data_IF_824724696680
#
_entry.id   IF_824724696680
#
_cell.length_a   1.000
_cell.length_b   1.000
_cell.length_c   1.000
_cell.angle_alpha   90.00
_cell.angle_beta   90.00
_cell.angle_gamma   90.00
#
_symmetry.space_group_name_H-M   'P 1'
#
loop_
_entity.id
_entity.type
_entity.pdbx_description
1 polymer ?
#
# COMPACT_ATOMS: atom_id res chain seq x y z
N UNK A 1 20.86 -6.55 35.66
CA UNK A 1 20.91 -7.87 35.23
C UNK A 1 22.84 -8.25 35.00
N UNK A 2 23.94 -7.06 34.89
CA UNK A 2 24.99 -7.85 34.71
C UNK A 2 25.06 -7.75 33.36
N UNK A 3 25.00 -7.67 31.84
CA UNK A 3 24.76 -8.55 30.60
C UNK A 3 25.37 -7.32 30.27
N UNK A 4 25.96 -7.37 29.07
CA UNK A 4 27.26 -6.87 28.11
C UNK A 4 26.09 -5.96 27.15
N UNK A 5 25.15 -6.72 26.28
CA UNK A 5 24.10 -6.39 25.78
C UNK A 5 22.75 -5.98 26.22
N UNK A 6 22.14 -5.05 25.98
CA UNK A 6 20.65 -5.19 25.87
C UNK A 6 19.42 -6.73 25.32
N UNK A 7 20.54 -7.43 24.51
CA UNK A 7 19.49 -8.41 24.26
C UNK A 7 19.79 -9.85 24.90
N UNK A 8 20.67 -9.78 25.80
CA UNK A 8 20.74 -10.31 26.62
C UNK A 8 20.21 -10.64 28.33
N UNK A 9 19.46 -9.59 28.25
CA UNK A 9 18.26 -9.37 29.41
C UNK A 9 16.92 -10.60 28.91
N UNK A 10 16.37 -10.76 30.27
CA UNK A 10 15.59 -11.44 30.57
C UNK A 10 14.57 -11.30 29.94
N UNK A 11 14.28 -10.41 29.61
CA UNK A 11 12.69 -9.87 28.59
C UNK A 11 13.23 -10.26 27.17
N UNK A 12 14.23 -9.47 26.72
CA UNK A 12 14.81 -10.34 25.29
C UNK A 12 15.17 -11.72 25.05
N UNK A 13 15.55 -12.34 26.16
CA UNK A 13 16.19 -13.65 25.84
C UNK A 13 14.86 -14.52 25.56
N UNK A 14 13.37 -14.24 26.43
CA UNK A 14 12.39 -14.59 26.47
C UNK A 14 11.55 -14.20 25.04
N UNK A 15 11.83 -13.07 24.59
CA UNK A 15 11.65 -12.91 23.10
C UNK A 15 11.96 -13.16 22.02
N UNK A 16 13.21 -13.40 22.14
CA UNK A 16 14.24 -13.94 21.01
C UNK A 16 13.64 -15.32 20.95
N UNK A 17 13.86 -16.38 21.57
CA UNK A 17 13.12 -17.33 21.89
C UNK A 17 11.77 -17.69 21.04
N UNK A 18 10.55 -16.52 21.60
CA UNK A 18 9.74 -16.88 21.06
C UNK A 18 9.90 -16.68 19.64
N UNK A 19 10.21 -15.52 19.25
CA UNK A 19 10.74 -15.16 18.12
C UNK A 19 11.58 -16.86 17.31
N UNK A 20 11.77 -16.78 17.61
CA UNK A 20 12.67 -18.63 17.02
C UNK A 20 11.36 -19.57 17.16
N UNK A 21 10.28 -19.64 17.36
CA UNK A 21 9.49 -20.52 17.70
C UNK A 21 8.39 -19.92 16.84
N UNK A 22 7.74 -19.16 16.58
CA UNK A 22 7.06 -18.61 15.94
C UNK A 22 7.66 -18.53 14.54
N UNK A 23 9.19 -18.44 13.76
CA UNK A 23 9.40 -18.04 12.78
C UNK A 23 10.02 -19.19 12.16
N UNK A 24 10.23 -20.48 12.87
CA UNK A 24 10.85 -21.93 12.74
C UNK A 24 12.39 -21.90 13.17
N UNK A 25 12.99 -20.53 13.31
CA UNK A 25 14.59 -20.00 13.10
C UNK A 25 15.33 -20.84 14.81
N UNK A 26 16.28 -22.13 14.24
CA UNK A 26 16.50 -22.63 15.07
C UNK A 26 17.89 -21.29 15.91
N UNK A 27 18.85 -21.01 15.33
CA UNK A 27 19.64 -20.28 15.70
C UNK A 27 19.30 -18.68 16.06
N UNK A 28 19.59 -19.18 17.53
CA UNK A 28 19.07 -17.69 18.69
C UNK A 28 19.83 -17.06 18.85
N UNK A 29 21.19 -17.11 17.99
CA UNK A 29 22.13 -16.11 17.57
C UNK A 29 22.00 -15.20 16.74
N UNK A 30 21.00 -15.53 15.66
CA UNK A 30 20.70 -14.73 14.32
C UNK A 30 19.86 -13.82 14.53
N UNK A 31 20.43 -12.60 14.21
CA UNK A 31 20.31 -11.11 13.96
C UNK A 31 18.80 -10.56 13.90
N UNK A 32 18.65 -11.28 12.90
CA UNK A 32 17.06 -11.18 12.90
C UNK A 32 15.89 -11.35 13.72
N UNK A 33 16.39 -12.55 14.80
CA UNK A 33 15.59 -12.57 15.89
C UNK A 33 15.62 -11.49 16.82
N UNK A 34 16.32 -10.40 16.92
CA UNK A 34 16.84 -9.23 17.79
C UNK A 34 16.03 -8.63 17.37
N UNK A 35 16.39 -7.96 16.21
CA UNK A 35 15.58 -7.23 15.60
C UNK A 35 13.89 -7.23 15.42
N UNK A 36 13.40 -8.59 15.56
CA UNK A 36 12.03 -8.99 15.48
C UNK A 36 11.16 -8.96 16.83
N UNK A 37 12.24 -9.27 18.11
CA UNK A 37 11.73 -8.59 19.31
C UNK A 37 11.90 -7.59 19.82
N UNK A 38 12.69 -6.48 19.26
CA UNK A 38 12.62 -5.66 19.77
C UNK A 38 11.37 -4.39 18.51
N UNK A 39 11.13 -4.68 17.26
CA UNK A 39 10.36 -4.39 16.60
C UNK A 39 8.53 -4.28 16.78
N UNK A 40 8.46 -5.73 17.37
CA UNK A 40 7.47 -6.55 18.37
C UNK A 40 6.98 -5.65 19.58
N UNK A 41 7.94 -4.94 20.44
CA UNK A 41 7.84 -4.01 21.39
C UNK A 41 7.68 -2.74 20.96
N UNK A 42 7.98 -2.02 20.58
CA UNK A 42 8.19 -1.17 19.78
C UNK A 42 6.39 -0.74 18.80
N UNK A 43 5.85 -1.80 17.80
CA UNK A 43 4.61 -2.20 17.41
C UNK A 43 3.89 -2.44 18.42
N UNK A 44 3.22 -2.76 19.61
CA UNK A 44 2.51 -3.14 20.64
C UNK A 44 2.04 -1.83 20.97
N UNK A 45 3.37 -1.53 21.95
CA UNK A 45 3.16 0.11 22.58
C UNK A 45 2.53 1.01 21.94
N UNK A 46 3.10 1.17 20.34
CA UNK A 46 2.58 2.31 19.85
C UNK A 46 0.73 1.85 19.23
N UNK A 47 0.67 0.87 19.23
CA UNK A 47 -0.80 0.17 19.17
C UNK A 47 -1.69 0.18 20.45
N UNK A 48 -1.33 0.45 21.56
CA UNK A 48 -1.71 0.07 23.15
C UNK A 48 -1.92 1.68 23.08
N UNK A 49 -1.30 2.77 22.45
CA UNK A 49 -1.20 4.06 22.66
C UNK A 49 -2.02 4.70 21.06
N UNK A 50 -2.87 3.44 20.50
CA UNK A 50 -3.95 4.12 19.94
C UNK A 50 -3.64 5.07 17.97
N UNK A 51 -2.13 4.23 17.98
CA UNK A 51 -1.81 4.55 16.48
C UNK A 51 -1.88 3.15 16.09
N UNK A 52 -2.48 3.55 14.62
CA UNK A 52 -3.07 2.62 13.61
C UNK A 52 -2.13 2.39 12.27
N UNK A 53 -1.68 1.52 11.82
CA UNK A 53 -1.10 1.57 10.53
C UNK A 53 -1.71 1.97 9.56
N UNK A 54 -1.10 3.30 8.80
CA UNK A 54 -1.68 3.93 7.68
C UNK A 54 -0.30 4.11 6.60
N UNK A 55 -0.78 5.03 5.59
CA UNK A 55 0.30 5.46 4.75
C UNK A 55 1.11 6.94 4.81
N UNK A 56 0.35 7.33 6.18
CA UNK A 56 1.39 8.72 6.55
C UNK A 56 1.47 8.65 8.14
N UNK A 57 1.70 9.86 8.26
CA UNK A 57 2.50 10.25 9.58
C UNK A 57 2.57 8.95 10.47
N UNK A 58 2.31 8.44 11.87
CA UNK A 58 2.69 8.11 12.85
C UNK A 58 2.38 6.30 12.45
N UNK A 59 1.03 6.33 12.07
CA UNK A 59 0.44 5.11 11.04
C UNK A 59 1.74 4.43 10.05
N UNK A 60 2.61 5.44 9.56
CA UNK A 60 3.37 5.14 8.58
C UNK A 60 4.58 4.74 8.87
N UNK A 61 5.26 5.24 9.95
CA UNK A 61 6.15 4.59 10.80
C UNK A 61 6.29 3.53 11.54
N UNK A 62 4.79 3.13 11.99
CA UNK A 62 4.44 1.91 12.72
C UNK A 62 4.59 0.88 11.33
N UNK A 63 3.76 1.24 10.51
CA UNK A 63 4.01 0.65 9.67
C UNK A 63 5.05 0.00 9.00
N UNK A 64 5.98 0.76 9.19
CA UNK A 64 7.06 0.28 8.68
C UNK A 64 8.15 -0.34 9.76
N UNK A 65 7.79 -0.54 10.92
CA UNK A 65 8.67 -1.07 12.05
C UNK A 65 7.66 -2.52 11.89
N UNK A 66 6.53 -2.35 11.28
CA UNK A 66 6.00 -3.62 11.65
C UNK A 66 6.25 -4.90 10.30
N UNK A 67 6.41 -3.83 8.72
CA UNK A 67 7.27 -4.41 7.69
C UNK A 67 8.15 -4.57 7.96
N UNK A 68 8.87 -4.17 8.21
CA UNK A 68 10.85 -4.46 8.79
C UNK A 68 11.15 -5.73 9.65
N UNK A 69 10.15 -5.69 10.73
CA UNK A 69 10.45 -7.37 11.44
C UNK A 69 9.55 -8.28 10.43
N UNK A 70 8.58 -8.30 9.64
CA UNK A 70 7.94 -9.14 9.06
C UNK A 70 9.23 -9.77 7.64
N UNK A 71 9.64 -8.74 7.45
CA UNK A 71 10.59 -9.18 6.41
C UNK A 71 12.44 -9.69 6.95
N UNK A 72 12.75 -9.52 8.65
CA UNK A 72 13.22 -10.56 9.10
C UNK A 72 12.97 -11.59 9.83
N UNK A 73 11.34 -11.70 9.90
CA UNK A 73 10.72 -13.00 9.97
C UNK A 73 11.20 -13.78 8.43
N UNK A 74 10.71 -13.31 7.67
CA UNK A 74 10.84 -14.37 6.22
C UNK A 74 12.58 -14.94 5.91
N UNK A 75 13.42 -13.73 6.23
CA UNK A 75 15.01 -13.92 5.62
C UNK A 75 15.14 -15.23 7.55
N UNK A 76 14.44 -15.47 8.54
CA UNK A 76 14.69 -16.19 9.75
C UNK A 76 14.17 -17.67 9.11
N UNK A 77 13.41 -17.67 8.00
CA UNK A 77 12.52 -19.06 7.32
C UNK A 77 10.87 -19.09 7.94
N UNK A 78 10.21 -17.96 8.04
CA UNK A 78 9.00 -17.75 8.24
C UNK A 78 8.07 -17.78 7.03
N UNK A 79 6.71 -18.50 7.02
CA UNK A 79 6.26 -18.80 5.59
C UNK A 79 4.75 -18.28 5.95
N UNK A 80 4.55 -17.58 6.78
CA UNK A 80 3.23 -16.88 6.83
C UNK A 80 3.54 -15.95 8.37
N UNK A 81 2.17 -14.79 8.22
CA UNK A 81 1.95 -14.18 9.57
C UNK A 81 2.14 -14.57 11.04
N UNK A 82 3.17 -14.01 11.53
CA UNK A 82 3.60 -14.40 12.77
C UNK A 82 3.70 -13.23 13.95
N UNK A 83 4.10 -12.15 13.70
CA UNK A 83 3.98 -11.20 14.20
C UNK A 83 2.88 -11.15 15.70
N UNK A 84 1.49 -11.55 15.07
CA UNK A 84 0.81 -11.26 16.40
C UNK A 84 0.86 -12.51 17.59
N UNK A 85 1.47 -13.69 17.15
CA UNK A 85 1.89 -14.63 17.83
C UNK A 85 2.74 -14.09 19.22
N UNK A 86 3.57 -13.46 18.67
CA UNK A 86 4.44 -12.63 19.77
C UNK A 86 3.64 -11.59 20.77
N UNK A 87 2.81 -11.45 20.32
CA UNK A 87 2.29 -10.41 21.18
C UNK A 87 1.52 -10.44 22.97
N UNK A 88 1.28 -12.11 23.02
CA UNK A 88 1.06 -12.84 23.88
C UNK A 88 2.48 -13.06 25.03
N UNK A 89 3.77 -13.51 24.63
CA UNK A 89 4.89 -13.37 25.17
C UNK A 89 5.05 -11.88 25.99
N UNK A 90 5.09 -11.14 24.93
CA UNK A 90 4.92 -10.12 25.44
C UNK A 90 4.86 -9.38 26.62
N UNK A 91 3.43 -9.99 26.66
CA UNK A 91 2.26 -9.32 27.32
C UNK A 91 2.50 -10.04 29.17
N UNK A 92 3.43 -11.42 28.84
CA UNK A 92 3.82 -12.11 29.60
C UNK A 92 5.15 -11.03 30.51
N UNK A 93 6.12 -10.90 29.71
CA UNK A 93 7.24 -10.44 30.23
C UNK A 93 7.08 -8.93 30.64
N UNK A 94 6.27 -8.00 30.08
CA UNK A 94 5.85 -6.77 29.95
C UNK A 94 4.85 -5.81 31.05
N UNK A 95 3.72 -7.11 30.94
CA UNK A 95 2.14 -6.87 31.19
C UNK A 95 2.21 -6.51 32.80
N UNK A 96 3.11 -7.02 34.03
CA UNK A 96 3.10 -6.48 35.50
C UNK A 96 3.31 -4.72 35.46
N UNK A 97 4.34 -4.33 34.30
CA UNK A 97 4.86 -3.32 34.23
C UNK A 97 4.07 -2.17 33.64
N UNK A 98 3.38 -2.71 32.57
CA UNK A 98 2.20 -2.36 31.42
C UNK A 98 1.15 -2.56 31.75
N UNK A 99 -0.18 -2.17 32.61
CA UNK A 99 -0.75 -3.24 32.28
C UNK A 99 -1.69 -2.79 31.41
N UNK A 100 -1.97 -1.73 30.48
CA UNK A 100 -2.30 -1.24 29.38
C UNK A 100 -1.85 -1.92 28.09
N UNK A 101 -0.72 -2.53 28.12
CA UNK A 101 -0.65 -3.62 26.67
C UNK A 101 -1.53 -4.83 27.18
N UNK A 102 -1.80 -5.52 28.32
CA UNK A 102 -3.00 -6.45 28.71
C UNK A 102 -4.23 -6.02 27.89
N UNK A 103 -4.63 -4.92 28.22
CA UNK A 103 -5.80 -4.36 28.49
C UNK A 103 -5.89 -4.12 26.78
N UNK A 104 -4.96 -4.10 25.89
CA UNK A 104 -5.22 -3.68 24.69
C UNK A 104 -4.25 -4.64 23.78
N UNK A 105 -3.92 -6.01 24.44
CA UNK A 105 -3.55 -7.23 24.00
C UNK A 105 -4.41 -7.85 22.50
N UNK A 106 -5.23 -8.06 22.50
CA UNK A 106 -6.68 -8.20 21.33
C UNK A 106 -6.51 -7.31 20.50
N UNK A 107 -6.23 -5.88 20.72
CA UNK A 107 -6.52 -5.24 19.82
C UNK A 107 -5.02 -5.12 18.74
N UNK A 108 -4.16 -4.90 19.53
CA UNK A 108 -2.64 -5.41 18.63
C UNK A 108 -2.35 -6.50 18.57
N UNK A 109 -2.73 -7.69 19.07
CA UNK A 109 -2.79 -9.10 18.05
C UNK A 109 -3.46 -8.77 16.57
N UNK A 110 -4.84 -8.44 16.40
CA UNK A 110 -5.62 -8.17 15.31
C UNK A 110 -4.78 -7.02 14.37
N UNK A 111 -4.58 -6.16 14.64
CA UNK A 111 -3.84 -5.09 13.94
C UNK A 111 -3.02 -5.49 13.47
N UNK A 112 -1.40 -6.36 13.93
CA UNK A 112 -0.18 -7.10 13.75
C UNK A 112 -1.13 -8.26 12.20
N UNK A 113 -1.73 -9.30 12.66
CA UNK A 113 -2.26 -9.45 12.48
C UNK A 113 -2.99 -9.83 10.81
N UNK A 114 -3.60 -8.26 10.66
CA UNK A 114 -4.02 -7.18 9.45
C UNK A 114 -3.17 -7.16 8.48
N UNK A 115 -1.92 -6.08 9.00
CA UNK A 115 -1.02 -5.74 8.58
C UNK A 115 0.10 -6.93 7.65
N UNK A 116 -0.18 -8.07 8.66
CA UNK A 116 0.92 -9.31 8.29
C UNK A 116 0.18 -10.33 7.17
N UNK A 117 -1.19 -9.90 7.12
CA UNK A 117 -1.76 -10.98 6.23
C UNK A 117 -1.53 -10.20 4.85
N UNK A 118 -2.20 -8.84 5.23
CA UNK A 118 -1.69 -7.62 3.64
C UNK A 118 -0.35 -7.52 3.07
N UNK A 119 0.54 -7.81 3.82
CA UNK A 119 2.06 -7.61 3.74
C UNK A 119 2.73 -9.26 3.10
N UNK A 120 2.38 -10.42 3.50
CA UNK A 120 2.72 -11.29 3.01
C UNK A 120 2.64 -11.54 1.71
N UNK A 121 1.60 -10.74 1.21
CA UNK A 121 1.18 -10.93 0.22
C UNK A 121 2.00 -10.24 -1.19
N UNK A 122 2.58 -9.25 -0.97
CA UNK A 122 3.82 -8.80 -1.44
C UNK A 122 4.98 -8.86 -0.98
N UNK A 123 5.40 -9.24 0.04
CA UNK A 123 6.92 -9.61 0.55
C UNK A 123 7.31 -10.29 0.06
N UNK A 124 7.00 -11.87 -0.88
CA UNK A 124 7.71 -12.97 -1.21
C UNK A 124 7.83 -12.77 -2.88
N UNK A 125 6.63 -11.91 -3.45
CA UNK A 125 7.30 -11.68 -4.45
C UNK A 125 8.37 -10.31 -5.01
N UNK A 126 8.33 -9.38 -3.95
CA UNK A 126 9.30 -8.20 -4.05
C UNK A 126 10.33 -8.67 -3.90
N UNK A 127 10.56 -9.48 -2.65
CA UNK A 127 12.27 -10.14 -1.82
C UNK A 127 12.56 -11.04 -3.21
N UNK A 128 12.26 -11.96 -4.05
CA UNK A 128 12.51 -13.18 -5.09
C UNK A 128 12.94 -11.54 -6.13
N UNK A 129 11.96 -10.80 -6.75
CA UNK A 129 12.64 -9.27 -7.35
C UNK A 129 13.63 -8.99 -7.04
N UNK A 130 14.19 -8.69 -5.97
CA UNK A 130 15.02 -7.60 -5.71
C UNK A 130 16.26 -8.96 -5.57
N UNK A 131 16.44 -9.69 -5.16
CA UNK A 131 17.59 -10.81 -5.05
C UNK A 131 17.82 -10.87 -6.42
N UNK A 132 17.19 -11.33 -7.66
CA UNK A 132 17.35 -11.56 -8.68
C UNK A 132 18.14 -10.67 -9.24
N UNK A 133 17.30 -9.66 -8.96
CA UNK A 133 17.89 -7.65 -9.58
C UNK A 133 19.67 -7.74 -8.92
N UNK A 134 19.68 -7.93 -7.96
CA UNK A 134 20.99 -8.05 -7.09
C UNK A 134 21.88 -8.75 -7.37
N UNK A 135 21.81 -10.32 -7.93
CA UNK A 135 22.76 -10.79 -8.35
C UNK A 135 23.21 -10.06 -9.64
N UNK A 136 22.67 -9.87 -10.03
CA UNK A 136 22.96 -9.15 -12.11
C UNK A 136 23.48 -7.69 -11.18
N UNK A 137 23.61 -6.95 -9.93
CA UNK A 137 23.72 -6.00 -10.32
C UNK A 137 25.60 -5.50 -9.88
N UNK A 138 25.90 -4.18 -11.21
CA UNK A 138 27.15 -4.28 -11.07
C UNK A 138 27.20 -2.50 -9.91
N UNK A 139 28.08 -3.17 -9.23
CA UNK A 139 28.55 -2.04 -8.26
C UNK A 139 28.15 -1.79 -6.86
N UNK A 140 27.78 -0.78 -5.93
CA UNK A 140 27.31 -0.87 -4.38
C UNK A 140 25.93 -0.17 -4.67
N UNK A 141 25.09 0.22 -5.93
CA UNK A 141 24.27 1.28 -5.62
C UNK A 141 23.03 0.72 -6.58
N UNK A 142 21.89 0.53 -5.98
CA UNK A 142 20.57 0.19 -6.17
C UNK A 142 19.95 0.97 -7.19
N UNK A 143 19.83 1.04 -8.26
CA UNK A 143 18.95 1.80 -8.83
C UNK A 143 17.93 2.35 -8.88
N UNK A 144 17.34 3.42 -8.92
CA UNK A 144 15.95 4.09 -8.52
C UNK A 144 14.89 3.61 -9.49
N UNK A 145 14.98 3.52 -10.65
CA UNK A 145 14.36 2.90 -11.32
C UNK A 145 13.91 1.36 -10.84
N UNK A 146 14.77 0.25 -10.44
CA UNK A 146 14.44 -0.77 -9.84
C UNK A 146 13.27 -0.65 -8.36
N UNK A 147 13.97 0.05 -7.70
CA UNK A 147 12.92 0.72 -6.58
C UNK A 147 11.51 1.15 -6.94
N UNK A 148 11.91 2.26 -7.88
CA UNK A 148 10.23 2.56 -8.18
C UNK A 148 9.25 1.20 -9.11
N UNK A 149 9.98 0.16 -9.52
CA UNK A 149 9.23 -0.93 -9.72
C UNK A 149 8.47 -1.64 -8.86
N UNK A 150 9.70 -2.17 -8.27
CA UNK A 150 9.49 -2.97 -6.91
C UNK A 150 8.46 -1.69 -5.84
N UNK A 151 8.00 -0.89 -5.50
CA UNK A 151 6.70 -0.18 -5.39
C UNK A 151 5.77 -0.20 -5.86
N UNK A 152 5.87 0.37 -7.51
CA UNK A 152 4.61 0.59 -8.27
C UNK A 152 4.14 -0.74 -8.48
N UNK A 153 5.04 -1.58 -9.06
CA UNK A 153 4.43 -2.87 -9.50
C UNK A 153 3.97 -3.55 -8.66
N UNK A 154 4.96 -3.91 -7.98
CA UNK A 154 5.01 -5.40 -6.82
C UNK A 154 4.50 -5.00 -5.53
N UNK A 155 4.12 -3.74 -5.33
CA UNK A 155 3.40 -3.55 -3.53
C UNK A 155 4.85 -3.23 -2.71
N UNK A 156 6.56 -3.50 -3.12
CA UNK A 156 6.99 -3.52 -2.31
C UNK A 156 8.44 -2.47 -1.68
N UNK A 157 7.89 -1.65 -0.33
CA UNK A 157 8.22 -1.16 -0.12
C UNK A 157 9.52 -0.52 -0.25
N UNK A 158 9.71 1.18 -0.53
CA UNK A 158 10.97 1.09 -0.70
C UNK A 158 12.12 1.41 0.11
N UNK A 159 11.63 1.81 1.42
CA UNK A 159 12.17 1.66 2.59
C UNK A 159 12.64 0.15 3.10
N UNK A 160 12.26 -0.73 2.70
CA UNK A 160 12.89 -2.34 2.62
C UNK A 160 13.45 -2.30 2.03
N UNK A 161 13.61 -2.03 0.70
CA UNK A 161 14.72 -1.73 -0.24
C UNK A 161 16.20 -1.33 0.55
N UNK A 162 16.06 -0.17 0.81
CA UNK A 162 16.82 0.26 1.59
C UNK A 162 17.54 -0.18 2.76
N UNK A 163 16.77 -0.53 3.61
CA UNK A 163 16.90 -1.43 4.85
C UNK A 163 17.77 -2.72 4.19
N UNK A 164 17.20 -3.71 3.43
CA UNK A 164 18.11 -4.68 2.74
C UNK A 164 19.62 -4.17 1.90
N UNK A 165 19.07 -3.03 1.01
CA UNK A 165 20.42 -2.44 0.86
C UNK A 165 21.57 -2.48 1.89
N UNK A 166 21.39 -1.78 2.76
CA UNK A 166 22.14 -1.11 3.74
C UNK A 166 22.73 -2.22 4.70
N UNK A 167 22.08 -3.50 4.85
CA UNK A 167 22.39 -4.61 5.26
C UNK A 167 23.66 -5.37 5.05
N UNK A 168 23.78 -5.07 3.70
CA UNK A 168 24.72 -5.70 2.48
C UNK A 168 25.62 -4.85 2.23
N UNK A 169 25.78 -3.42 2.86
CA UNK A 169 26.35 -2.31 2.26
C UNK A 169 26.48 -1.71 0.90
N UNK A 170 25.29 -1.88 0.47
CA UNK A 170 24.90 -1.18 -1.07
C UNK A 170 23.67 0.06 -0.31
N UNK A 171 23.84 0.85 -1.26
CA UNK A 171 22.57 2.37 -1.29
C UNK A 171 21.78 2.07 -2.32
N UNK A 172 21.16 2.82 -1.96
CA UNK A 172 19.60 2.97 -3.06
C UNK A 172 19.66 4.36 -3.43
N UNK A 173 19.57 4.64 -4.81
CA UNK A 173 19.40 5.48 -5.84
C UNK A 173 17.93 6.68 -5.42
N UNK A 174 17.94 7.09 -4.46
CA UNK A 174 16.67 7.59 -4.10
C UNK A 174 16.08 8.73 -5.13
N UNK A 175 17.12 9.40 -5.59
CA UNK A 175 16.94 10.75 -6.45
C UNK A 175 16.31 9.89 -7.76
N UNK A 176 17.08 8.50 -8.72
CA UNK A 176 16.46 8.35 -10.02
C UNK A 176 15.06 7.48 -9.15
N UNK A 177 14.63 7.07 -7.94
CA UNK A 177 13.20 6.73 -7.63
C UNK A 177 12.34 8.09 -7.03
N UNK A 178 12.99 9.36 -7.13
CA UNK A 178 12.17 10.18 -6.74
C UNK A 178 11.73 10.73 -8.58
N UNK A 179 12.91 10.89 -9.29
CA UNK A 179 12.54 11.41 -10.67
C UNK A 179 11.21 10.35 -11.59
N UNK A 180 11.73 9.02 -10.85
CA UNK A 180 10.43 7.92 -11.84
C UNK A 180 8.87 8.07 -11.42
N UNK A 181 9.11 8.41 -9.93
CA UNK A 181 7.65 9.07 -9.05
C UNK A 181 6.98 9.86 -10.13
N UNK A 182 8.12 11.35 -9.90
CA UNK A 182 7.70 12.52 -10.57
C UNK A 182 6.76 12.07 -11.95
N UNK A 183 7.79 11.45 -13.04
CA UNK A 183 6.99 10.64 -13.90
C UNK A 183 5.98 9.93 -14.06
N UNK A 184 5.57 9.00 -13.19
CA UNK A 184 4.58 8.56 -13.36
C UNK A 184 3.15 9.45 -13.39
N UNK A 185 3.91 10.33 -11.87
CA UNK A 185 2.65 11.20 -11.72
C UNK A 185 2.04 12.89 -13.31
N UNK A 186 3.35 12.68 -13.52
CA UNK A 186 3.29 13.93 -14.75
C UNK A 186 2.10 13.05 -15.68
N UNK A 187 2.39 11.99 -16.27
CA UNK A 187 1.53 10.90 -16.86
C UNK A 187 0.21 10.77 -17.03
N UNK A 188 -0.04 10.67 -15.17
CA UNK A 188 -0.94 10.41 -14.80
C UNK A 188 -2.14 11.99 -14.91
N UNK A 189 -1.50 12.88 -15.00
CA UNK A 189 -1.94 14.53 -15.18
C UNK A 189 -2.02 14.62 -16.44
N UNK A 190 -0.92 14.19 -17.11
CA UNK A 190 -1.37 14.24 -18.77
C UNK A 190 -2.51 13.52 -19.61
N UNK A 191 -2.83 11.88 -18.56
CA UNK A 191 -3.66 11.35 -19.39
C UNK A 191 -4.75 11.83 -18.49
N UNK A 192 -5.32 12.60 -17.89
CA UNK A 192 -6.18 13.31 -17.46
C UNK A 192 -6.81 14.64 -18.01
N UNK A 193 -5.38 15.71 -18.41
CA UNK A 193 -5.91 16.78 -19.14
C UNK A 193 -6.05 16.27 -20.44
N UNK A 194 -5.82 14.89 -21.53
CA UNK A 194 -5.93 14.52 -22.50
C UNK A 194 -7.61 14.44 -22.59
N UNK A 195 -7.92 13.34 -21.80
CA UNK A 195 -9.47 13.04 -21.56
C UNK A 195 -10.49 14.04 -21.17
N UNK A 196 -9.93 15.39 -20.83
CA UNK A 196 -10.35 16.80 -20.38
C UNK A 196 -10.33 17.79 -22.23
N UNK A 197 -8.94 17.28 -22.96
CA UNK A 197 -9.28 18.20 -23.99
C UNK A 197 -9.90 17.30 -25.41
N UNK A 198 -10.37 16.18 -24.89
CA UNK A 198 -11.44 15.38 -25.99
C UNK A 198 -12.40 15.76 -25.87
N UNK A 199 -12.93 16.13 -24.57
CA UNK A 199 -14.37 16.99 -24.20
C UNK A 199 -13.87 18.58 -24.86
N UNK A 200 -13.23 19.37 -24.64
CA UNK A 200 -13.52 20.47 -24.87
C UNK A 200 -13.37 20.79 -26.65
N UNK A 201 -13.10 19.52 -27.88
CA UNK A 201 -13.76 19.82 -28.98
C UNK A 201 -14.44 19.68 -29.59
N UNK A 202 -15.68 19.61 -28.33
CA UNK A 202 -17.29 19.43 -28.38
C UNK A 202 -17.87 20.62 -28.35
N UNK A 203 -18.46 21.05 -29.75
CA UNK A 203 -19.04 22.73 -29.92
C UNK A 203 -20.36 22.61 -29.58
N UNK A 204 -20.05 22.69 -27.67
CA UNK A 204 -21.38 22.41 -27.05
C UNK A 204 -21.35 23.67 -26.08
N UNK A 205 -21.73 24.88 -26.84
CA UNK A 205 -22.18 25.62 -25.36
C UNK A 205 -22.95 25.76 -24.64
N UNK A 206 -24.00 24.63 -24.39
CA UNK A 206 -24.98 24.37 -23.65
C UNK A 206 -24.23 23.71 -22.32
N UNK A 207 -24.63 24.03 -21.06
CA UNK A 207 -23.64 23.42 -19.72
C UNK A 207 -25.10 22.59 -19.15
N UNK A 208 -24.66 21.28 -19.07
CA UNK A 208 -24.82 19.81 -18.22
C UNK A 208 -25.48 20.38 -17.13
N UNK A 209 -26.79 20.04 -16.90
CA UNK A 209 -27.39 20.37 -15.56
C UNK A 209 -27.14 18.75 -14.65
N UNK A 210 -26.66 19.18 -13.31
CA UNK A 210 -26.23 18.05 -12.28
C UNK A 210 -27.64 18.09 -11.66
N UNK A 211 -28.31 16.70 -11.47
CA UNK A 211 -29.48 16.64 -10.39
C UNK A 211 -28.77 15.33 -9.61
N UNK A 212 -28.05 14.93 -9.58
CA UNK A 212 -27.56 13.84 -8.71
C UNK A 212 -28.05 14.30 -6.94
N UNK A 213 -28.09 15.45 -6.76
CA UNK A 213 -28.54 15.48 -5.08
C UNK A 213 -30.10 15.77 -5.01
N UNK A 214 -30.89 15.07 -6.38
CA UNK A 214 -32.49 15.27 -6.27
C UNK A 214 -32.74 13.74 -6.40
N UNK A 215 -31.88 12.71 -7.05
CA UNK A 215 -32.43 11.56 -7.36
C UNK A 215 -30.91 10.65 -7.99
N UNK A 216 -30.99 9.58 -8.17
CA UNK A 216 -30.17 8.66 -8.99
C UNK A 216 -30.44 8.08 -10.73
N UNK A 217 -31.77 8.80 -10.47
CA UNK A 217 -32.36 8.38 -11.93
C UNK A 217 -33.36 9.40 -12.59
N UNK A 218 -32.60 9.73 -13.87
CA UNK A 218 -32.88 10.78 -14.47
C UNK A 218 -33.35 10.77 -15.84
N UNK A 219 -34.10 11.36 -16.71
CA UNK A 219 -34.62 11.62 -18.19
C UNK A 219 -33.73 12.78 -19.02
N UNK A 220 -32.85 12.62 -19.84
CA UNK A 220 -31.94 12.95 -20.34
C UNK A 220 -32.05 13.35 -21.92
N UNK A 221 -31.55 14.25 -22.40
CA UNK A 221 -31.29 14.00 -23.94
C UNK A 221 -29.63 14.64 -24.10
N UNK A 222 -29.55 13.05 -25.64
CA UNK A 222 -28.08 13.12 -26.29
C UNK A 222 -27.86 14.49 -26.69
N UNK A 223 -26.82 15.35 -26.35
CA UNK A 223 -26.77 16.70 -26.71
C UNK A 223 -25.53 16.04 -27.87
N UNK A 224 -24.40 15.33 -27.91
CA UNK A 224 -23.46 14.94 -28.70
C UNK A 224 -22.95 13.61 -28.12
N UNK A 225 -22.36 13.10 -29.58
CA UNK A 225 -21.86 11.69 -29.56
C UNK A 225 -20.17 11.89 -29.42
N UNK A 226 -19.06 11.24 -28.77
CA UNK A 226 -17.64 11.89 -28.93
C UNK A 226 -17.12 10.28 -29.12
N UNK A 227 -16.63 9.73 -30.31
CA UNK A 227 -15.53 8.88 -29.79
C UNK A 227 -14.34 9.20 -30.90
N UNK A 228 -12.94 8.51 -30.40
CA UNK A 228 -11.60 9.01 -30.81
C UNK A 228 -11.04 10.72 -30.94
N UNK A 229 -11.57 11.41 -29.91
CA UNK A 229 -11.82 13.03 -29.65
C UNK A 229 -12.73 13.88 -31.09
N UNK A 230 -13.32 13.15 -31.75
CA UNK A 230 -14.03 13.68 -32.88
C UNK A 230 -15.83 13.49 -32.28
N UNK A 231 -16.16 14.17 -32.91
CA UNK A 231 -17.72 14.35 -32.81
C UNK A 231 -18.33 13.29 -34.08
N UNK A 232 -19.07 12.38 -33.52
CA UNK A 232 -20.09 11.41 -34.37
C UNK A 232 -21.36 11.44 -34.11
N UNK A 233 -22.40 10.97 -34.83
CA UNK A 233 -23.39 10.74 -35.11
C UNK A 233 -24.06 9.22 -34.64
N UNK A 234 -22.64 8.24 -34.08
CA UNK A 234 -23.38 7.15 -33.55
C UNK A 234 -21.66 6.59 -33.11
N UNK A 235 -22.33 5.43 -32.07
CA UNK A 235 -21.21 5.06 -30.89
C UNK A 235 -21.44 3.46 -31.38
N UNK A 236 -20.95 2.95 -31.87
CA UNK A 236 -20.97 1.33 -32.24
C UNK A 236 -21.11 0.07 -31.00
N UNK A 237 -21.44 -0.85 -31.46
CA UNK A 237 -21.59 -2.04 -29.67
C UNK A 237 -19.97 -2.48 -29.55
N UNK A 238 -19.61 -2.32 -28.66
CA UNK A 238 -18.68 -2.30 -27.92
C UNK A 238 -17.27 -1.18 -28.27
N UNK A 239 -18.18 -0.03 -28.57
CA UNK A 239 -17.07 0.93 -28.65
C UNK A 239 -16.81 1.83 -27.30
N UNK A 240 -15.69 2.40 -27.06
CA UNK A 240 -15.45 2.95 -25.69
C UNK A 240 -15.73 4.45 -26.26
N UNK A 241 -16.25 5.74 -26.06
CA UNK A 241 -16.87 6.86 -26.46
C UNK A 241 -17.52 7.80 -24.95
N UNK A 242 -17.67 8.69 -25.29
CA UNK A 242 -18.19 10.11 -24.53
C UNK A 242 -20.06 10.09 -24.90
N UNK A 243 -20.18 10.48 -24.13
CA UNK A 243 -21.87 10.81 -24.29
C UNK A 243 -22.04 12.12 -23.27
N UNK A 244 -22.50 13.10 -24.27
CA UNK A 244 -23.07 14.46 -23.57
C UNK A 244 -24.45 14.54 -23.49
N UNK A 245 -24.92 14.95 -22.24
CA UNK A 245 -26.36 15.13 -21.93
C UNK A 245 -26.67 16.46 -21.83
N UNK A 246 -27.59 16.80 -21.59
CA UNK A 246 -28.15 18.18 -21.37
C UNK A 246 -28.39 18.12 -19.37
N UNK A 247 -28.58 17.08 -19.18
CA UNK A 247 -28.85 16.83 -17.42
C UNK A 247 -28.29 15.42 -17.36
N UNK A 248 -27.96 15.52 -15.76
CA UNK A 248 -27.00 14.16 -15.71
C UNK A 248 -27.00 14.09 -14.06
N UNK A 249 -27.47 12.82 -13.34
CA UNK A 249 -27.29 12.67 -11.69
C UNK A 249 -25.91 11.73 -11.78
N UNK A 250 -25.02 11.77 -12.90
CA UNK A 250 -23.64 11.30 -12.91
C UNK A 250 -22.87 12.44 -12.26
N UNK A 251 -22.27 12.03 -11.17
CA UNK A 251 -21.38 12.73 -10.49
C UNK A 251 -20.25 12.80 -11.10
N UNK A 252 -19.23 13.76 -11.80
CA UNK A 252 -18.31 13.78 -12.70
C UNK A 252 -17.43 14.13 -11.42
N UNK A 253 -16.08 13.53 -11.38
CA UNK A 253 -14.78 13.29 -10.41
C UNK A 253 -14.47 14.90 -10.36
N UNK A 254 -14.48 15.36 -8.82
CA UNK A 254 -14.45 16.42 -8.57
C UNK A 254 -14.27 16.35 -6.59
N UNK A 255 -13.63 16.94 -6.54
CA UNK A 255 -13.33 17.36 -4.88
C UNK A 255 -12.77 15.97 -4.21
N UNK A 256 -11.57 15.20 -5.25
CA UNK A 256 -11.33 14.19 -4.45
C UNK A 256 -12.44 13.02 -4.47
N UNK A 257 -13.35 12.80 -4.87
CA UNK A 257 -14.54 12.06 -4.89
C UNK A 257 -14.71 11.46 -6.71
N UNK A 258 -14.47 9.98 -6.28
CA UNK A 258 -14.31 8.92 -7.25
C UNK A 258 -15.90 9.15 -8.11
N UNK A 259 -15.89 9.18 -9.66
CA UNK A 259 -16.77 9.51 -9.99
C UNK A 259 -17.80 8.26 -9.99
N UNK A 260 -19.19 8.59 -10.38
CA UNK A 260 -20.25 7.82 -10.43
C UNK A 260 -20.08 6.63 -11.61
N UNK A 261 -20.60 5.52 -11.57
CA UNK A 261 -21.23 4.22 -12.24
C UNK A 261 -22.29 4.04 -12.92
N UNK A 262 -23.15 3.51 -13.78
CA UNK A 262 -24.44 2.96 -14.02
C UNK A 262 -24.44 2.88 -15.58
N UNK A 263 -26.11 3.25 -15.67
CA UNK A 263 -26.44 2.83 -17.16
C UNK A 263 -26.98 4.08 -17.93
N UNK A 264 -26.92 4.30 -19.10
CA UNK A 264 -27.68 4.77 -20.00
C UNK A 264 -28.77 4.02 -20.82
N UNK A 265 -30.19 4.06 -20.78
CA UNK A 265 -31.09 3.16 -21.32
C UNK A 265 -32.12 3.70 -22.53
N UNK A 266 -32.14 2.85 -23.49
CA UNK A 266 -33.25 3.45 -24.29
C UNK A 266 -33.91 2.40 -24.91
N UNK A 267 -35.22 2.54 -25.50
CA UNK A 267 -35.72 2.01 -26.45
C UNK A 267 -34.64 0.46 -27.69
N UNK A 268 -33.56 1.23 -27.65
CA UNK A 268 -33.01 0.28 -28.77
C UNK A 268 -31.70 -0.09 -28.31
N UNK A 269 -31.48 -0.28 -26.75
CA UNK A 269 -30.39 -0.25 -25.91
C UNK A 269 -29.79 0.08 -24.96
N UNK A 270 -28.57 0.08 -24.38
CA UNK A 270 -27.91 0.34 -23.54
C UNK A 270 -26.45 0.97 -23.06
N UNK A 271 -26.14 1.79 -22.88
CA UNK A 271 -24.96 2.44 -22.24
C UNK A 271 -24.40 2.27 -21.36
N UNK A 272 -23.12 1.47 -21.12
CA UNK A 272 -22.24 1.46 -19.53
C UNK A 272 -21.56 2.78 -18.87
N UNK A 273 -21.85 2.92 -18.09
CA UNK A 273 -21.54 4.44 -18.15
C UNK A 273 -20.13 4.01 -16.14
#
# INVERSE_FOLDING_TARGET
>A
QGVHSNYETDLFVALIKAAGEVTGCRDLNNTSLRVIADHIRASAFLITDGVVPSNEGRGYVLRRIIRRAIRHGYQAGASGPFMHKLVAPLAEEMGEACPELIEAQQRVAEALALEGERFAQTLGQGMRILEQELAELSGTVIPGELTFRLYDTFGFPADLTADYARERGLGVDMEGFEQAMAGQRDRARAASQFRMQGVAKVSVEERTDFTGYEGLDDSATVLSLVLDDAETDCLGEGSEGLVILDRTPFYAESGGQVWDHGMLTWSGGAFAV
#
